data_IF_841093544441
#
_entry.id   IF_841093544441
#
_cell.length_a   1.000
_cell.length_b   1.000
_cell.length_c   1.000
_cell.angle_alpha   90.00
_cell.angle_beta   90.00
_cell.angle_gamma   90.00
#
_symmetry.space_group_name_H-M   'P 1'
#
loop_
_entity.id
_entity.type
_entity.pdbx_description
1 polymer ?
#
# COMPACT_ATOMS: atom_id res chain seq x y z
N UNK A 1 -20.73 22.25 -7.61
CA UNK A 1 -20.82 22.95 -6.18
C UNK A 1 -19.33 23.32 -6.12
N UNK A 2 -18.91 24.30 -5.66
CA UNK A 2 -17.23 24.51 -5.40
C UNK A 2 -17.39 24.85 -3.43
N UNK A 3 -16.27 24.39 -2.80
CA UNK A 3 -16.56 24.83 -1.65
C UNK A 3 -15.06 25.60 -0.90
N UNK A 4 -15.23 26.59 -0.32
CA UNK A 4 -13.93 27.71 -0.23
C UNK A 4 -14.06 27.42 1.04
N UNK A 5 -12.82 26.81 1.73
CA UNK A 5 -12.43 26.87 3.30
C UNK A 5 -11.65 28.37 3.70
N UNK A 6 -12.32 29.25 4.43
CA UNK A 6 -12.12 30.48 4.79
C UNK A 6 -11.14 30.84 5.97
N UNK A 7 -11.81 31.09 7.53
CA UNK A 7 -11.27 31.71 8.07
C UNK A 7 -11.36 29.91 9.20
N UNK A 8 -10.26 29.66 9.56
CA UNK A 8 -9.37 28.58 10.36
C UNK A 8 -9.17 29.36 11.39
N UNK A 9 -10.01 28.98 12.54
CA UNK A 9 -9.27 29.09 14.20
C UNK A 9 -9.24 27.74 14.67
N UNK A 10 -8.29 27.39 15.53
CA UNK A 10 -7.74 26.40 16.72
C UNK A 10 -7.66 25.09 16.13
N UNK A 11 -7.37 24.89 14.10
CA UNK A 11 -6.98 23.98 13.83
C UNK A 11 -5.42 23.90 13.54
N UNK A 12 -4.99 23.12 14.02
CA UNK A 12 -3.37 22.50 13.71
C UNK A 12 -3.43 22.78 11.99
N UNK A 13 -2.06 23.08 12.02
CA UNK A 13 -1.28 23.46 10.25
C UNK A 13 -1.43 22.41 9.81
N UNK A 14 -1.05 21.10 10.26
CA UNK A 14 -1.18 19.85 9.95
C UNK A 14 -2.09 18.93 9.43
N UNK A 15 -3.22 19.43 10.18
CA UNK A 15 -4.74 18.76 10.05
C UNK A 15 -4.82 18.79 8.04
N UNK A 16 -5.42 17.65 8.10
CA UNK A 16 -6.14 17.43 6.86
C UNK A 16 -8.01 17.46 6.87
N UNK A 17 -8.35 18.61 6.15
CA UNK A 17 -9.62 18.56 6.05
C UNK A 17 -10.74 17.86 5.32
N UNK A 18 -11.43 17.09 5.33
CA UNK A 18 -12.37 15.63 5.13
C UNK A 18 -13.58 16.54 4.54
N UNK A 19 -14.04 16.68 3.48
CA UNK A 19 -15.37 17.11 3.35
C UNK A 19 -16.55 16.20 2.57
N UNK A 20 -17.27 15.25 2.95
CA UNK A 20 -18.30 14.58 2.05
C UNK A 20 -19.17 15.32 1.51
N UNK A 21 -19.83 15.06 0.30
CA UNK A 21 -21.25 15.61 -0.19
C UNK A 21 -21.43 14.41 -0.79
N UNK A 22 -23.00 13.78 -0.23
CA UNK A 22 -23.43 12.54 -1.25
C UNK A 22 -22.49 10.93 -0.90
N UNK A 23 -22.10 10.71 -1.99
CA UNK A 23 -21.60 9.50 -2.22
C UNK A 23 -19.87 10.26 -2.51
N UNK A 24 -19.77 12.24 -2.36
CA UNK A 24 -18.68 12.01 -3.30
C UNK A 24 -17.84 12.90 -1.80
N UNK A 25 -16.26 12.00 -1.63
CA UNK A 25 -15.55 12.69 -0.70
C UNK A 25 -14.02 13.42 -1.22
N UNK A 26 -14.12 14.36 -0.66
CA UNK A 26 -12.45 15.52 -1.36
C UNK A 26 -11.62 15.77 0.35
N UNK A 27 -10.79 15.83 0.15
CA UNK A 27 -9.38 15.78 0.89
C UNK A 27 -8.54 16.22 0.76
N UNK A 28 -7.90 17.25 1.75
CA UNK A 28 -6.49 17.84 1.43
C UNK A 28 -6.10 18.37 2.80
N UNK A 29 -4.87 18.80 2.45
CA UNK A 29 -3.89 19.21 3.79
C UNK A 29 -4.70 21.37 3.57
N UNK A 30 -4.83 21.27 5.46
CA UNK A 30 -5.18 22.70 5.41
C UNK A 30 -5.05 23.82 4.27
N UNK A 31 -3.21 23.81 4.29
CA UNK A 31 -2.92 24.75 3.54
C UNK A 31 -3.22 24.81 2.20
N UNK A 32 -3.60 23.65 1.56
CA UNK A 32 -4.46 23.53 0.06
C UNK A 32 -5.63 24.44 0.23
N UNK A 33 -6.40 23.66 0.74
CA UNK A 33 -8.02 24.25 0.85
C UNK A 33 -8.31 25.62 1.59
N UNK A 34 -7.21 26.31 1.84
CA UNK A 34 -7.38 27.57 2.18
C UNK A 34 -7.18 28.59 0.88
N UNK A 35 -6.27 28.05 0.17
CA UNK A 35 -6.26 28.45 -1.75
C UNK A 35 -6.97 27.85 -2.60
N UNK A 36 -7.63 26.88 -2.53
CA UNK A 36 -7.54 25.81 -3.59
C UNK A 36 -9.28 25.74 -3.12
N UNK A 37 -10.39 25.64 -4.04
CA UNK A 37 -11.90 25.04 -3.55
C UNK A 37 -11.53 23.62 -4.05
N UNK A 38 -12.66 23.19 -3.11
CA UNK A 38 -13.29 21.71 -3.13
C UNK A 38 -14.57 21.41 -4.04
N UNK A 39 -13.87 20.81 -5.05
CA UNK A 39 -15.11 20.50 -6.52
C UNK A 39 -16.16 19.28 -6.07
N UNK A 40 -17.33 19.68 -6.39
CA UNK A 40 -18.55 18.44 -5.88
C UNK A 40 -19.12 18.43 -7.05
N UNK A 41 -19.97 17.14 -7.48
CA UNK A 41 -20.63 17.06 -8.13
C UNK A 41 -21.69 17.43 -8.05
N UNK A 42 -22.49 18.37 -8.68
CA UNK A 42 -23.96 18.45 -8.45
C UNK A 42 -24.92 17.87 -9.28
N UNK A 43 -25.61 16.91 -9.14
CA UNK A 43 -27.06 16.31 -10.35
C UNK A 43 -27.72 17.66 -9.55
N UNK A 44 -28.85 17.75 -10.79
CA UNK A 44 -30.01 19.06 -9.94
C UNK A 44 -30.98 18.62 -9.05
N UNK A 45 -30.94 17.41 -8.86
CA UNK A 45 -31.66 16.90 -7.46
C UNK A 45 -30.89 17.45 -6.09
N UNK A 46 -29.38 17.56 -5.83
CA UNK A 46 -28.88 17.45 -4.90
C UNK A 46 -28.90 18.64 -4.24
N UNK A 47 -30.04 19.92 -4.16
CA UNK A 47 -29.71 20.91 -3.11
C UNK A 47 -30.18 20.78 -1.79
N UNK A 48 -30.54 19.84 -1.26
CA UNK A 48 -30.51 19.52 0.17
C UNK A 48 -29.70 18.45 0.77
N UNK A 49 -28.62 18.01 0.00
CA UNK A 49 -27.67 16.92 0.86
C UNK A 49 -26.77 17.57 1.71
N UNK A 50 -26.47 17.28 2.74
CA UNK A 50 -25.97 17.62 4.03
C UNK A 50 -24.42 17.10 3.55
N UNK A 51 -23.41 18.36 3.90
CA UNK A 51 -22.21 18.11 4.08
C UNK A 51 -21.58 17.58 5.19
N UNK A 52 -20.94 17.09 4.84
CA UNK A 52 -19.89 16.25 6.46
C UNK A 52 -18.68 16.52 6.44
N UNK A 53 -18.54 17.02 7.25
CA UNK A 53 -16.65 18.04 7.41
C UNK A 53 -16.19 17.06 8.66
N UNK A 54 -14.93 16.01 8.89
CA UNK A 54 -14.62 16.19 9.41
C UNK A 54 -13.05 16.74 9.36
N UNK A 55 -12.14 16.84 10.30
CA UNK A 55 -11.02 17.58 10.77
C UNK A 55 -10.00 16.22 10.77
N UNK A 56 -8.98 16.11 10.20
CA UNK A 56 -8.32 14.66 10.64
C UNK A 56 -6.58 15.49 11.12
N UNK A 57 -5.76 14.81 11.69
CA UNK A 57 -4.68 14.55 11.93
C UNK A 57 -3.65 13.51 11.34
N UNK A 58 -2.78 13.86 10.75
CA UNK A 58 -1.86 12.66 10.75
C UNK A 58 -1.26 12.36 12.09
N UNK A 59 -1.38 11.14 12.36
CA UNK A 59 -0.46 10.46 13.99
C UNK A 59 0.84 9.64 12.66
N UNK A 60 0.42 9.36 12.12
CA UNK A 60 2.10 8.48 11.82
C UNK A 60 2.13 8.84 10.13
N UNK A 61 3.14 8.17 9.55
CA UNK A 61 3.34 8.47 8.08
C UNK A 61 4.59 7.58 7.79
N UNK A 62 4.57 6.59 7.15
CA UNK A 62 5.98 5.65 6.37
C UNK A 62 5.72 5.48 5.03
N UNK A 63 7.11 4.87 5.01
CA UNK A 63 7.34 4.89 3.07
C UNK A 63 7.58 3.12 3.13
N UNK A 64 6.57 2.80 1.91
CA UNK A 64 6.62 1.13 1.85
C UNK A 64 7.22 1.35 -0.04
N UNK A 65 8.12 0.37 0.31
CA UNK A 65 8.56 0.23 -1.06
C UNK A 65 7.99 -1.23 -1.38
N UNK A 66 7.34 -0.78 -2.73
CA UNK A 66 6.40 -2.04 -3.50
C UNK A 66 7.94 -3.18 -4.38
N UNK A 67 7.50 -5.06 -3.81
CA UNK A 67 7.97 -5.64 -4.84
C UNK A 67 7.03 -6.15 -5.88
N UNK A 68 7.41 -6.29 -6.92
CA UNK A 68 6.23 -6.61 -8.36
C UNK A 68 5.93 -8.46 -7.93
N UNK A 69 6.57 -8.96 -6.87
CA UNK A 69 6.37 -10.51 -6.77
C UNK A 69 5.70 -10.87 -5.64
N UNK A 70 5.62 -9.99 -4.27
CA UNK A 70 5.12 -9.71 -3.32
C UNK A 70 3.82 -8.58 -2.91
N UNK A 71 2.80 -9.40 -2.66
CA UNK A 71 1.51 -8.82 -2.80
C UNK A 71 1.13 -8.39 -0.97
N UNK A 72 2.26 -8.81 -0.64
CA UNK A 72 1.33 -8.96 0.92
C UNK A 72 2.54 -8.33 2.17
N UNK A 73 2.41 -6.89 2.69
CA UNK A 73 3.15 -6.48 3.66
C UNK A 73 2.82 -5.67 4.84
N UNK A 74 3.62 -6.12 5.85
CA UNK A 74 3.29 -5.77 7.29
C UNK A 74 4.68 -4.66 7.51
N UNK A 75 3.85 -3.43 7.85
CA UNK A 75 4.45 -2.38 8.25
C UNK A 75 4.21 -1.51 9.46
N UNK A 76 5.33 -1.58 10.19
CA UNK A 76 5.55 -0.54 11.38
C UNK A 76 5.17 0.73 11.29
N UNK A 77 4.81 1.69 12.03
CA UNK A 77 4.45 2.95 12.23
C UNK A 77 5.13 3.64 13.58
N UNK A 78 6.02 4.88 13.43
CA UNK A 78 6.14 5.09 15.19
C UNK A 78 5.17 6.75 14.99
N UNK A 79 5.25 6.92 16.10
CA UNK A 79 4.47 8.28 16.17
C UNK A 79 4.93 9.17 16.09
N UNK A 80 3.73 10.50 15.35
CA UNK A 80 4.47 11.51 15.18
C UNK A 80 4.49 12.70 16.74
N UNK A 81 3.81 12.40 17.71
CA UNK A 81 3.56 12.84 18.76
C UNK A 81 4.51 11.93 20.19
N UNK A 82 5.54 11.36 19.31
CA UNK A 82 6.48 10.76 20.19
C UNK A 82 6.38 9.42 21.38
N UNK A 83 4.46 8.95 21.18
CA UNK A 83 4.10 8.29 22.06
C UNK A 83 4.76 6.83 21.41
N UNK A 84 4.87 6.20 22.36
CA UNK A 84 5.43 4.82 21.96
C UNK A 84 4.76 3.60 22.19
N UNK A 85 3.46 4.07 21.45
CA UNK A 85 2.69 2.71 21.01
C UNK A 85 2.43 2.28 19.98
N UNK A 86 2.76 1.02 19.91
CA UNK A 86 3.14 0.18 18.37
C UNK A 86 1.94 0.40 18.02
N UNK A 87 2.34 1.08 16.32
CA UNK A 87 1.04 1.16 15.36
C UNK A 87 1.90 -0.30 14.36
N UNK A 88 1.16 -0.54 13.77
CA UNK A 88 1.07 -1.26 12.61
C UNK A 88 0.23 -2.29 11.66
N UNK A 89 0.48 -2.30 10.83
CA UNK A 89 -0.49 -2.29 9.48
C UNK A 89 -0.18 -3.69 8.50
N UNK A 90 -0.62 -4.32 8.15
CA UNK A 90 -0.87 -5.85 7.25
C UNK A 90 -1.68 -4.65 5.82
N UNK A 91 -1.16 -4.90 4.76
CA UNK A 91 -1.65 -4.61 3.88
C UNK A 91 -1.87 -5.98 2.06
N UNK A 92 -2.80 -5.44 1.59
CA UNK A 92 -2.68 -6.88 0.79
C UNK A 92 -2.82 -5.85 -1.08
N UNK A 93 -1.66 -5.73 -1.44
CA UNK A 93 -1.54 -4.88 -2.23
C UNK A 93 -2.05 -5.82 -4.25
N UNK A 94 -3.11 -5.80 -4.85
CA UNK A 94 -3.54 -6.08 -5.96
C UNK A 94 -3.61 -5.38 -7.30
N UNK A 95 -2.87 -5.67 -8.05
CA UNK A 95 -2.96 -5.52 -9.35
C UNK A 95 -1.57 -3.93 -9.73
N UNK A 96 -0.50 -4.27 -8.89
CA UNK A 96 0.58 -2.83 -9.29
C UNK A 96 1.24 -3.37 -10.01
N UNK A 97 1.33 -4.81 -10.85
CA UNK A 97 1.81 -4.63 -11.92
C UNK A 97 0.39 -4.90 -12.88
N UNK A 98 0.86 -4.53 -14.40
CA UNK A 98 0.12 -4.73 -15.32
C UNK A 98 0.02 -6.28 -15.24
N UNK A 99 -1.04 -7.11 -15.00
CA UNK A 99 -1.30 -8.53 -15.30
C UNK A 99 -2.82 -7.84 -16.51
N UNK A 100 -2.09 -8.01 -17.68
CA UNK A 100 -2.90 -8.61 -18.39
C UNK A 100 -2.98 -10.09 -17.90
N UNK A 101 -4.93 -9.99 -18.17
CA UNK A 101 -5.42 -11.13 -18.00
C UNK A 101 -4.73 -12.84 -17.48
N UNK A 102 -5.11 -12.90 -16.34
CA UNK A 102 -5.23 -14.39 -15.73
C UNK A 102 -5.88 -14.69 -14.52
N UNK A 103 -7.04 -15.49 -14.83
CA UNK A 103 -7.73 -16.22 -13.91
C UNK A 103 -7.34 -17.05 -12.75
N UNK A 104 -7.75 -16.50 -11.38
CA UNK A 104 -7.95 -17.96 -10.63
C UNK A 104 -7.13 -17.98 -9.59
N UNK A 105 -7.39 -18.67 -8.31
CA UNK A 105 -6.82 -18.94 -7.25
C UNK A 105 -6.90 -18.55 -5.73
N UNK A 106 -8.19 -18.62 -5.46
CA UNK A 106 -8.58 -17.78 -4.28
C UNK A 106 -8.02 -19.40 -3.03
N UNK A 107 -7.06 -18.93 -2.24
CA UNK A 107 -5.82 -20.09 -1.58
C UNK A 107 -6.46 -20.16 -0.20
N UNK A 108 -7.29 -20.72 0.70
CA UNK A 108 -7.80 -20.38 2.11
C UNK A 108 -6.72 -21.52 2.23
N UNK A 109 -6.14 -21.50 3.58
CA UNK A 109 -5.48 -22.19 4.50
C UNK A 109 -6.31 -23.85 5.25
N UNK A 110 -5.83 -24.64 4.90
CA UNK A 110 -6.06 -25.97 5.16
C UNK A 110 -6.68 -27.08 4.37
N UNK A 111 -5.48 -27.65 3.71
CA UNK A 111 -5.46 -29.40 3.43
C UNK A 111 -4.38 -29.45 3.01
N UNK A 112 -3.44 -30.60 3.83
CA UNK A 112 -2.24 -30.77 3.36
C UNK A 112 -2.51 -31.64 2.05
N UNK A 113 -2.28 -31.95 1.06
CA UNK A 113 -1.47 -33.27 0.32
C UNK A 113 -0.36 -33.05 -0.36
N UNK A 114 0.13 -34.37 -0.70
CA UNK A 114 1.32 -34.53 -1.39
C UNK A 114 1.61 -34.29 -2.93
N UNK A 115 1.83 -32.55 -3.45
CA UNK A 115 1.90 -32.24 -4.79
C UNK A 115 3.14 -32.51 -4.88
N UNK A 116 3.23 -33.71 -5.56
CA UNK A 116 4.45 -33.79 -6.76
C UNK A 116 6.04 -33.33 -6.47
N UNK A 117 6.45 -33.03 -5.55
CA UNK A 117 8.07 -32.53 -5.42
C UNK A 117 9.21 -32.46 -6.93
N UNK A 118 9.04 -33.91 -7.28
CA UNK A 118 9.18 -34.08 -8.60
C UNK A 118 9.07 -32.83 -9.91
N UNK A 119 7.76 -32.34 -9.82
CA UNK A 119 7.24 -31.66 -10.66
C UNK A 119 8.04 -30.07 -10.38
N UNK A 120 7.64 -30.03 -9.83
CA UNK A 120 8.16 -28.12 -8.72
C UNK A 120 9.44 -28.21 -8.80
N UNK A 121 10.31 -29.41 -8.55
CA UNK A 121 12.44 -29.32 -8.35
C UNK A 121 12.46 -29.21 -10.27
N UNK A 122 11.64 -29.60 -11.02
CA UNK A 122 11.92 -29.97 -12.41
C UNK A 122 11.55 -28.62 -13.24
N UNK A 123 10.12 -27.73 -12.63
CA UNK A 123 9.72 -26.56 -12.86
C UNK A 123 11.29 -25.45 -12.31
N UNK A 124 11.17 -25.38 -11.00
CA UNK A 124 12.45 -24.86 -10.20
C UNK A 124 13.69 -24.72 -11.04
N UNK A 125 14.33 -26.15 -11.38
CA UNK A 125 15.83 -26.23 -12.43
C UNK A 125 15.52 -25.00 -13.62
N UNK A 126 14.58 -25.39 -14.22
CA UNK A 126 14.47 -24.50 -15.79
C UNK A 126 14.47 -23.18 -15.28
N UNK A 127 13.88 -22.71 -14.33
CA UNK A 127 13.66 -21.43 -13.79
C UNK A 127 15.37 -20.58 -13.59
N UNK A 128 15.74 -21.48 -12.27
CA UNK A 128 17.20 -20.76 -12.03
C UNK A 128 18.11 -21.10 -13.55
N UNK A 129 17.92 -21.63 -14.39
CA UNK A 129 18.69 -22.06 -15.42
C UNK A 129 18.87 -21.21 -16.15
N UNK A 130 17.46 -20.63 -16.87
CA UNK A 130 17.03 -19.44 -17.87
C UNK A 130 17.07 -18.40 -16.95
N UNK A 131 17.39 -17.94 -15.72
CA UNK A 131 17.73 -16.61 -15.30
C UNK A 131 19.16 -16.73 -14.85
N UNK A 132 19.88 -17.50 -15.11
CA UNK A 132 21.11 -17.26 -14.89
C UNK A 132 21.88 -17.92 -13.46
N UNK A 133 20.96 -18.30 -12.96
CA UNK A 133 20.68 -18.33 -11.22
C UNK A 133 21.71 -19.39 -10.53
N UNK A 134 21.46 -20.38 -11.32
CA UNK A 134 22.06 -21.51 -10.77
C UNK A 134 23.75 -21.40 -11.31
N UNK A 135 24.53 -20.42 -12.52
CA UNK A 135 25.63 -20.28 -12.58
C UNK A 135 25.90 -19.56 -11.62
N UNK A 136 25.21 -18.43 -10.77
CA UNK A 136 25.64 -17.91 -10.17
C UNK A 136 25.94 -18.41 -8.50
N UNK A 137 24.96 -19.03 -8.69
CA UNK A 137 25.08 -19.79 -6.69
C UNK A 137 26.27 -20.41 -6.78
N UNK A 138 26.25 -21.14 -7.73
CA UNK A 138 27.14 -22.28 -7.69
C UNK A 138 28.79 -21.68 -7.93
N UNK A 139 29.12 -20.25 -8.47
CA UNK A 139 30.54 -19.73 -8.13
C UNK A 139 30.76 -18.88 -7.13
N UNK A 140 29.58 -18.34 -6.49
CA UNK A 140 29.25 -17.85 -4.97
C UNK A 140 29.65 -19.12 -4.01
N UNK A 141 29.21 -20.05 -3.84
CA UNK A 141 29.51 -21.22 -3.14
C UNK A 141 30.84 -21.39 -3.81
N UNK A 142 31.57 -21.30 -4.90
CA UNK A 142 33.00 -22.31 -4.53
C UNK A 142 33.52 -20.63 -4.64
N UNK A 143 33.38 -19.98 -4.60
CA UNK A 143 33.99 -18.83 -3.83
C UNK A 143 34.06 -18.98 -2.50
N UNK A 144 32.84 -19.03 -1.92
CA UNK A 144 32.84 -19.28 -0.12
C UNK A 144 33.85 -20.64 0.24
N UNK A 145 33.92 -21.39 -0.29
CA UNK A 145 34.80 -22.62 -0.02
C UNK A 145 35.77 -22.20 -0.15
N UNK A 146 36.13 -21.76 -1.68
CA UNK A 146 37.74 -21.10 -1.79
C UNK A 146 38.33 -20.31 -0.62
N UNK A 147 37.40 -19.02 0.28
CA UNK A 147 38.03 -18.43 1.22
C UNK A 147 37.89 -18.72 2.68
N UNK A 148 37.07 -19.65 2.36
CA UNK A 148 36.66 -20.48 4.05
C UNK A 148 36.59 -19.97 5.17
N UNK A 149 36.01 -18.62 5.20
CA UNK A 149 36.01 -17.81 6.30
C UNK A 149 35.58 -18.36 7.42
N UNK A 150 36.04 -17.83 8.57
CA UNK A 150 35.84 -18.49 10.12
C UNK A 150 34.38 -17.48 10.61
#
# INVERSE_FOLDING_TARGET
MEVYVTDCFGIPDDAIVSIRFGATRRQAPLETVGVHPLKFPVSGEAVCEPLKIDVLLPIATTRLVLHPSEDQYRIGFHSLDGSDNPMEMGLNIRGALGSGGGSDGQIRPGSAMPVKFQDAAASAKDYLEAHGLLRYVQSLLHAVIQVKPK
#
